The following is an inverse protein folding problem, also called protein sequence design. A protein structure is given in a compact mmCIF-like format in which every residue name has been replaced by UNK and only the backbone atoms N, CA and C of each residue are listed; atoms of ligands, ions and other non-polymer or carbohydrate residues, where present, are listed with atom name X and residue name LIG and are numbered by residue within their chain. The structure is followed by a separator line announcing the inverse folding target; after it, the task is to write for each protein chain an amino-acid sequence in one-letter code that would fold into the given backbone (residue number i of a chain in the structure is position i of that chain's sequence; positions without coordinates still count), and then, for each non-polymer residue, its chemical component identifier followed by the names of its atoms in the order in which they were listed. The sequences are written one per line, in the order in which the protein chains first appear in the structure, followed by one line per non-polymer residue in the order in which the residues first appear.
data_IF_595733611685
#
_entry.id   IF_595733611685
#
_cell.length_a   1.000
_cell.length_b   1.000
_cell.length_c   1.000
_cell.angle_alpha   90.00
_cell.angle_beta   90.00
_cell.angle_gamma   90.00
#
_symmetry.space_group_name_H-M   'P 1'
#
loop_
_entity.id
_entity.type
_entity.pdbx_description
1 polymer ?
#
# COMPACT_ATOMS: atom_id res chain seq x y z
N UNK A 1 -7.64 12.20 17.20
CA UNK A 1 -7.38 11.81 16.17
C UNK A 1 -6.30 11.02 16.31
N UNK A 2 -5.89 10.05 16.44
CA UNK A 2 -4.20 9.46 16.38
C UNK A 2 -4.07 8.92 15.44
N UNK A 3 -3.50 9.64 14.07
CA UNK A 3 -2.85 8.60 13.13
C UNK A 3 -1.71 7.48 13.66
N UNK A 4 -2.23 6.44 13.41
CA UNK A 4 -1.33 5.16 14.00
C UNK A 4 0.04 5.68 13.02
N UNK A 5 1.15 5.67 12.91
CA UNK A 5 1.92 5.67 11.80
C UNK A 5 3.18 4.29 12.00
N UNK A 6 2.87 3.30 11.39
CA UNK A 6 3.50 2.34 11.91
C UNK A 6 5.54 2.95 11.83
N UNK A 7 5.51 2.33 12.75
CA UNK A 7 7.38 3.28 12.97
C UNK A 7 7.96 2.31 11.92
N UNK A 8 9.07 3.26 11.23
CA UNK A 8 9.47 2.86 9.91
C UNK A 8 10.68 1.89 10.32
N UNK A 9 10.73 1.66 11.46
CA UNK A 9 11.74 0.63 12.29
C UNK A 9 10.64 -1.29 12.40
N UNK A 10 9.82 -0.88 11.85
CA UNK A 10 8.97 -2.71 11.82
C UNK A 10 9.23 -3.49 10.94
N UNK A 11 9.42 -4.59 11.37
CA UNK A 11 10.11 -5.30 10.62
C UNK A 11 9.33 -5.69 9.14
N UNK A 12 7.86 -6.27 9.55
CA UNK A 12 6.77 -6.47 8.91
C UNK A 12 6.71 -5.16 8.04
N UNK A 13 6.78 -4.05 8.06
CA UNK A 13 6.92 -2.46 7.17
C UNK A 13 8.30 -3.07 6.59
N UNK A 14 9.12 -3.41 6.94
CA UNK A 14 10.62 -3.57 6.04
C UNK A 14 10.52 -4.63 5.37
N UNK A 15 9.55 -5.79 5.73
CA UNK A 15 9.82 -7.28 4.92
C UNK A 15 9.09 -7.22 3.84
N UNK A 16 7.47 -6.23 4.02
CA UNK A 16 6.52 -5.65 2.78
C UNK A 16 7.46 -4.87 1.72
N UNK A 17 7.48 -3.82 1.88
CA UNK A 17 8.62 -2.80 1.52
C UNK A 17 9.53 -3.41 0.09
N UNK A 18 10.30 -4.58 1.07
CA UNK A 18 11.14 -5.24 0.35
C UNK A 18 10.86 -6.08 -0.90
N UNK A 19 9.63 -6.46 -0.91
CA UNK A 19 8.45 -7.51 -1.51
C UNK A 19 7.91 -6.65 -2.73
N UNK A 20 7.55 -5.52 -2.43
CA UNK A 20 6.91 -4.28 -3.24
C UNK A 20 8.41 -4.30 -4.30
N UNK A 21 9.61 -3.72 -3.70
CA UNK A 21 11.00 -3.48 -4.61
C UNK A 21 10.36 -4.53 -5.67
N UNK A 22 10.21 -5.62 -5.17
CA UNK A 22 10.61 -6.71 -6.36
C UNK A 22 9.53 -6.90 -7.14
N UNK A 23 8.49 -6.80 -6.79
CA UNK A 23 7.50 -6.35 -8.06
C UNK A 23 7.49 -5.27 -8.76
N UNK A 24 8.48 -4.16 -8.67
CA UNK A 24 9.03 -3.15 -9.01
C UNK A 24 8.73 -1.79 -9.23
N UNK A 25 8.28 -1.72 -7.82
CA UNK A 25 7.87 -0.37 -7.15
C UNK A 25 8.91 0.89 -7.44
N UNK A 26 9.06 1.64 -7.08
CA UNK A 26 9.77 2.64 -6.49
C UNK A 26 9.89 2.43 -5.19
N UNK A 27 11.17 2.83 -4.57
CA UNK A 27 11.28 2.68 -3.09
C UNK A 27 10.69 3.44 -2.28
N UNK A 28 10.38 4.88 -2.41
CA UNK A 28 9.31 5.83 -1.80
C UNK A 28 7.95 5.43 -2.17
N UNK A 29 7.58 4.80 -3.34
CA UNK A 29 6.06 4.55 -3.33
C UNK A 29 5.79 2.84 -2.66
N UNK A 30 7.00 1.87 -2.57
CA UNK A 30 6.74 0.84 -1.71
C UNK A 30 6.45 1.32 -0.16
N UNK A 31 7.15 2.29 0.21
CA UNK A 31 7.14 2.37 1.65
C UNK A 31 6.03 3.18 1.93
N UNK A 32 5.22 3.99 1.15
CA UNK A 32 3.97 4.76 0.99
C UNK A 32 2.95 3.31 1.42
N UNK A 33 2.60 2.45 0.56
CA UNK A 33 1.66 0.98 0.14
C UNK A 33 2.31 0.64 1.90
N UNK A 34 3.60 0.52 2.33
CA UNK A 34 3.29 -0.45 3.48
C UNK A 34 3.49 -0.01 4.56
N UNK A 35 3.31 1.85 4.68
CA UNK A 35 2.91 2.19 6.10
C UNK A 35 2.16 3.08 5.94
N UNK A 36 1.25 3.21 5.26
CA UNK A 36 -0.34 3.82 4.95
C UNK A 36 -1.30 2.69 5.21
N UNK A 37 -1.39 2.98 6.29
CA UNK A 37 -3.24 3.09 6.86
C UNK A 37 -4.12 2.86 5.44
N UNK A 38 -4.61 2.07 5.39
CA UNK A 38 -5.92 2.05 4.16
C UNK A 38 -6.43 2.85 5.24
N UNK A 39 -7.29 3.40 4.09
CA UNK A 39 -8.56 4.55 4.33
C UNK A 39 -10.02 3.81 5.12
N UNK A 40 -10.66 4.23 5.93
CA UNK A 40 -11.81 3.48 6.63
C UNK A 40 -12.99 3.73 5.75
N UNK A 41 -13.70 1.98 5.33
CA UNK A 41 -14.33 1.88 4.54
C UNK A 41 -16.01 2.43 4.60
N UNK A 42 -16.23 3.26 5.71
CA UNK A 42 -17.43 4.24 5.72
C UNK A 42 -16.70 5.64 4.50
N UNK A 43 -15.87 5.74 4.42
CA UNK A 43 -15.64 6.92 3.57
C UNK A 43 -15.19 6.70 1.71
N UNK A 44 -15.76 6.57 1.19
CA UNK A 44 -16.13 5.98 -0.09
C UNK A 44 -15.16 6.52 -1.39
N UNK A 45 -15.07 7.92 -0.93
CA UNK A 45 -14.10 9.01 -1.94
C UNK A 45 -12.67 8.90 -0.86
N UNK A 46 -12.14 8.73 -0.01
CA UNK A 46 -10.78 8.11 0.87
C UNK A 46 -10.05 7.14 -0.26
N UNK A 47 -11.27 6.03 -0.24
CA UNK A 47 -11.01 4.92 -0.82
C UNK A 47 -10.87 4.88 -2.16
N UNK A 48 -11.55 5.27 -3.38
CA UNK A 48 -11.15 5.93 -4.79
C UNK A 48 -9.76 6.21 -4.89
N UNK A 49 -9.71 7.48 -3.86
CA UNK A 49 -8.64 8.25 -3.97
C UNK A 49 -7.69 7.12 -3.93
N UNK A 50 -6.84 6.66 -2.91
CA UNK A 50 -6.76 5.44 -2.26
C UNK A 50 -6.00 4.51 -3.86
N UNK A 51 -6.73 3.98 -4.16
CA UNK A 51 -7.36 3.51 -5.33
C UNK A 51 -6.64 3.57 -6.50
N UNK A 52 -6.87 4.88 -6.46
CA UNK A 52 -6.77 5.53 -7.68
C UNK A 52 -4.73 5.77 -7.52
N UNK A 53 -4.44 6.16 -6.27
CA UNK A 53 -2.50 6.29 -6.18
C UNK A 53 -2.14 4.97 -6.14
N UNK A 54 -2.89 3.87 -5.62
CA UNK A 54 -2.66 2.38 -5.96
C UNK A 54 -2.46 2.27 -7.56
N UNK A 55 -3.13 1.82 -8.03
CA UNK A 55 -3.01 2.28 -9.28
C UNK A 55 -2.46 3.00 -10.11
N UNK A 56 -1.51 4.10 -10.08
CA UNK A 56 -0.83 4.62 -10.66
C UNK A 56 0.55 4.41 -10.27
N UNK A 57 1.09 4.03 -9.21
CA UNK A 57 1.96 3.72 -8.05
C UNK A 57 2.58 1.80 -8.84
N UNK A 58 1.63 0.94 -9.23
CA UNK A 58 1.46 -0.29 -9.19
C UNK A 58 1.26 -0.46 -10.80
N UNK A 59 2.51 -0.70 -11.47
CA UNK A 59 1.87 -1.58 -13.11
C UNK A 59 0.95 -2.68 -13.44
N UNK A 60 -0.23 -2.37 -14.29
CA UNK A 60 -0.89 -3.39 -14.25
C UNK A 60 -0.98 -4.65 -14.43
N UNK A 61 0.55 -5.40 -14.68
CA UNK A 61 0.84 -6.56 -14.56
C UNK A 61 0.90 -6.78 -13.32
N UNK A 62 1.48 -6.44 -12.09
CA UNK A 62 1.43 -6.64 -10.95
C UNK A 62 0.45 -6.15 -9.49
N UNK A 63 -0.76 -5.49 -9.96
CA UNK A 63 -1.68 -5.17 -9.31
C UNK A 63 -2.43 -6.12 -8.58
N UNK A 64 -2.85 -7.25 -9.35
CA UNK A 64 -3.22 -8.24 -8.34
C UNK A 64 -2.38 -8.73 -7.32
N UNK A 65 -1.37 -8.97 -7.49
CA UNK A 65 0.02 -9.27 -6.59
C UNK A 65 0.64 -8.18 -5.52
N UNK A 66 0.74 -7.31 -5.48
CA UNK A 66 0.89 -5.97 -5.19
C UNK A 66 -0.28 -5.88 -3.79
N UNK A 67 -1.62 -6.08 -4.73
CA UNK A 67 -3.09 -5.81 -3.99
C UNK A 67 -3.42 -7.16 -2.78
N UNK A 68 -2.95 -8.36 -2.66
CA UNK A 68 -2.85 -8.85 -2.10
C UNK A 68 -1.89 -9.19 -0.93
N UNK A 69 -0.73 -8.36 -1.30
CA UNK A 69 0.68 -8.12 -0.52
C UNK A 69 -0.10 -6.52 0.49
N UNK A 70 -0.79 -5.97 0.49
CA UNK A 70 -1.35 -4.49 1.03
C UNK A 70 -2.39 -4.67 1.51
N UNK A 71 -3.15 -6.07 1.38
CA UNK A 71 -4.50 -6.56 1.63
C UNK A 71 -6.16 -5.45 1.09
N UNK A 72 -5.70 -5.34 -0.11
CA UNK A 72 -6.48 -4.90 -1.32
C UNK A 72 -7.15 -5.85 -1.76
N UNK A 73 -7.23 -7.26 -1.70
CA UNK A 73 -7.58 -8.03 -2.48
C UNK A 73 -9.08 -7.91 -2.34
N UNK A 74 -9.77 -7.62 -1.69
CA UNK A 74 -11.21 -7.48 -1.79
C UNK A 74 -11.52 -6.27 -1.56
N UNK A 75 -11.03 -5.71 -1.77
CA UNK A 75 -11.53 -4.24 -2.76
C UNK A 75 -11.55 -3.67 -3.82
#
# INVERSE_FOLDING_TARGET
MEVFVPSRDDPDAIALIAQLKELGLAGRDAAYLACVVPPSPSDPSARENYLSEFRFMVRPDRRAEAARLVGLENW
#
